data_IF_918041035152
#
_entry.id   IF_918041035152
#
_cell.length_a   1.000
_cell.length_b   1.000
_cell.length_c   1.000
_cell.angle_alpha   90.00
_cell.angle_beta   90.00
_cell.angle_gamma   90.00
#
_symmetry.space_group_name_H-M   'P 1'
#
loop_
_entity.id
_entity.type
_entity.pdbx_description
1 polymer ?
#
# COMPACT_ATOMS: atom_id res chain seq x y z
N UNK A 1 -37.94 12.16 19.64
CA UNK A 1 -37.52 11.70 18.71
C UNK A 1 -35.76 12.78 18.73
N UNK A 2 -34.92 12.51 18.92
CA UNK A 2 -33.95 13.46 19.16
C UNK A 2 -33.21 12.27 19.64
N UNK A 3 -32.42 11.43 18.75
CA UNK A 3 -31.08 10.75 19.32
C UNK A 3 -29.97 11.60 19.20
N UNK A 4 -29.05 11.29 20.57
CA UNK A 4 -28.07 11.62 20.97
C UNK A 4 -26.66 11.05 20.17
N UNK A 5 -25.86 11.73 19.27
CA UNK A 5 -24.54 11.23 19.10
C UNK A 5 -23.52 11.04 20.04
N UNK A 6 -23.31 9.86 20.23
CA UNK A 6 -22.34 9.63 21.21
C UNK A 6 -20.49 9.74 20.48
N UNK A 7 -20.26 10.54 21.23
CA UNK A 7 -18.66 10.97 20.37
C UNK A 7 -17.60 9.88 20.82
N UNK A 8 -17.22 8.86 20.17
CA UNK A 8 -16.11 7.89 20.74
C UNK A 8 -15.06 8.65 20.64
N UNK A 9 -14.73 9.72 21.64
CA UNK A 9 -13.31 10.24 22.13
C UNK A 9 -12.37 8.92 22.67
N UNK A 10 -11.57 8.51 21.19
CA UNK A 10 -10.67 7.43 21.05
C UNK A 10 -9.33 8.61 22.36
N UNK A 11 -9.10 7.65 22.99
CA UNK A 11 -8.04 8.96 24.26
C UNK A 11 -6.70 9.21 23.67
N UNK A 12 -6.11 10.64 22.67
CA UNK A 12 -5.30 10.41 22.61
C UNK A 12 -4.66 11.53 23.60
N UNK A 13 -5.09 11.22 24.52
CA UNK A 13 -3.96 11.90 26.27
C UNK A 13 -3.41 10.38 26.57
N UNK A 14 -3.33 9.40 26.15
CA UNK A 14 -2.34 8.35 25.91
C UNK A 14 -1.00 8.01 25.12
N UNK A 15 -0.94 8.92 24.12
CA UNK A 15 0.57 9.59 23.47
C UNK A 15 0.95 10.71 23.70
N UNK A 16 0.64 11.43 25.12
CA UNK A 16 1.33 12.24 25.28
C UNK A 16 1.88 12.25 26.98
N UNK A 17 1.60 10.59 27.68
CA UNK A 17 2.26 10.35 28.68
C UNK A 17 3.12 9.23 28.74
N UNK A 18 3.88 9.08 27.35
CA UNK A 18 4.66 7.85 28.02
C UNK A 18 5.78 7.50 26.29
N UNK A 19 6.51 8.85 26.63
CA UNK A 19 8.22 8.52 26.04
C UNK A 19 8.79 7.49 26.85
N UNK A 20 8.55 6.79 27.49
CA UNK A 20 9.36 5.59 28.08
C UNK A 20 9.22 4.47 27.41
N UNK A 21 10.12 4.07 26.54
CA UNK A 21 10.52 2.82 25.49
C UNK A 21 9.18 1.74 26.22
N UNK A 22 8.15 1.74 24.97
CA UNK A 22 7.32 0.62 24.82
C UNK A 22 8.43 -0.58 24.17
N UNK A 23 8.81 -1.46 24.99
CA UNK A 23 9.24 -3.05 24.37
C UNK A 23 8.63 -3.10 23.19
N UNK A 24 8.64 -2.95 22.03
CA UNK A 24 8.62 -3.97 21.33
C UNK A 24 8.48 -5.38 21.37
N UNK A 25 8.10 -6.40 21.91
CA UNK A 25 8.09 -7.75 21.73
C UNK A 25 8.81 -8.02 20.57
N UNK A 26 9.62 -8.42 20.03
CA UNK A 26 10.22 -9.21 18.47
C UNK A 26 9.33 -9.78 17.69
N UNK A 27 8.89 -10.78 18.61
CA UNK A 27 7.90 -12.17 18.58
C UNK A 27 6.40 -11.65 18.42
N UNK A 28 6.14 -10.27 18.39
CA UNK A 28 4.65 -9.29 17.90
C UNK A 28 4.33 -8.71 17.13
N UNK A 29 5.89 -8.66 16.11
CA UNK A 29 5.46 -8.20 14.80
C UNK A 29 5.94 -8.88 13.78
N UNK A 30 5.65 -10.05 13.70
CA UNK A 30 5.30 -10.82 12.64
C UNK A 30 4.16 -11.10 11.68
N UNK A 31 4.03 -10.79 10.42
CA UNK A 31 2.75 -10.74 9.70
C UNK A 31 2.13 -12.07 9.22
N UNK A 32 1.71 -12.97 10.10
CA UNK A 32 0.77 -14.17 9.15
C UNK A 32 0.04 -13.13 8.47
N UNK A 33 -0.12 -13.37 7.55
CA UNK A 33 -1.82 -13.53 6.41
C UNK A 33 -3.20 -13.94 7.01
N UNK A 34 -3.35 -13.08 8.03
CA UNK A 34 -4.76 -13.22 8.72
C UNK A 34 -5.52 -13.83 7.18
N UNK A 35 -5.77 -14.63 6.28
CA UNK A 35 -6.61 -15.38 5.87
C UNK A 35 -7.94 -15.44 6.86
N UNK A 36 -8.87 -14.34 6.79
CA UNK A 36 -10.18 -14.05 7.72
C UNK A 36 -10.69 -13.05 7.83
N UNK A 37 -11.41 -12.91 6.42
CA UNK A 37 -12.63 -12.20 6.11
C UNK A 37 -13.76 -13.11 5.31
N UNK A 38 -15.07 -12.76 6.31
CA UNK A 38 -15.74 -13.53 5.53
C UNK A 38 -16.37 -13.44 3.99
N UNK A 39 -15.48 -13.17 3.34
CA UNK A 39 -15.40 -13.35 1.83
C UNK A 39 -15.08 -14.62 1.16
N UNK A 40 -15.93 -15.11 0.02
CA UNK A 40 -15.90 -16.71 -0.08
C UNK A 40 -14.25 -16.53 -1.17
N UNK A 41 -13.55 -15.20 -1.42
CA UNK A 41 -12.45 -15.25 -2.04
C UNK A 41 -11.17 -14.30 -1.51
N UNK A 42 -9.98 -14.59 -1.30
CA UNK A 42 -8.60 -13.45 -1.02
C UNK A 42 -9.06 -12.39 -1.85
N UNK A 43 -8.49 -11.46 -0.94
CA UNK A 43 -8.39 -10.18 -1.47
C UNK A 43 -7.16 -9.42 -1.87
N UNK A 44 -7.21 -9.17 -2.70
CA UNK A 44 -5.69 -8.31 -3.15
C UNK A 44 -6.53 -6.60 -3.07
N UNK A 45 -5.59 -5.53 -2.53
CA UNK A 45 -5.49 -4.67 -2.52
C UNK A 45 -4.67 -3.46 -3.03
N UNK A 46 -4.67 -2.84 -4.65
CA UNK A 46 -3.60 -2.57 -4.87
C UNK A 46 -3.98 -0.75 -4.88
N UNK A 47 -2.87 -0.20 -4.10
CA UNK A 47 -2.64 1.31 -3.46
C UNK A 47 -1.60 1.88 -4.67
N UNK A 48 -2.13 2.76 -5.33
CA UNK A 48 -1.68 3.83 -6.66
C UNK A 48 -0.90 5.11 -5.38
N UNK A 49 -0.10 5.16 -5.97
CA UNK A 49 0.75 6.31 -5.60
C UNK A 49 -0.69 7.72 -6.45
N UNK A 50 -0.58 8.66 -5.15
CA UNK A 50 -1.35 9.52 -5.53
C UNK A 50 -0.55 10.72 -6.53
N UNK A 51 -0.33 10.17 -7.84
CA UNK A 51 0.22 11.33 -8.45
C UNK A 51 -0.47 12.51 -9.13
N UNK A 52 -0.38 13.44 -8.61
CA UNK A 52 -1.64 15.14 -8.87
C UNK A 52 -0.97 15.51 -10.26
N UNK A 53 -2.09 15.23 -10.72
CA UNK A 53 -2.27 15.37 -12.05
C UNK A 53 -2.31 16.81 -12.54
N UNK A 54 -0.93 17.32 -13.32
CA UNK A 54 -0.41 18.36 -13.58
C UNK A 54 0.93 18.78 -12.63
N UNK A 55 1.95 18.07 -12.22
CA UNK A 55 2.63 18.21 -11.88
C UNK A 55 4.13 19.08 -12.58
N UNK A 56 3.42 20.63 -12.98
CA UNK A 56 4.15 21.40 -13.70
C UNK A 56 5.24 21.73 -12.36
N UNK A 57 4.84 21.34 -11.49
CA UNK A 57 5.81 21.78 -10.30
C UNK A 57 5.21 20.75 -9.16
N UNK A 58 6.82 20.06 -8.65
CA UNK A 58 7.02 18.69 -7.97
C UNK A 58 7.72 17.87 -8.39
N UNK A 59 8.35 16.99 -7.50
CA UNK A 59 9.37 15.85 -7.88
C UNK A 59 9.03 15.13 -9.39
N UNK A 60 7.61 14.99 -9.98
CA UNK A 60 7.33 14.28 -10.95
C UNK A 60 6.81 14.60 -12.01
N UNK A 61 7.15 16.03 -12.33
CA UNK A 61 6.52 16.65 -13.69
C UNK A 61 7.40 16.24 -14.77
N UNK A 62 7.95 15.48 -15.03
CA UNK A 62 8.60 14.82 -16.10
C UNK A 62 8.08 13.51 -16.65
N UNK A 63 7.16 13.31 -15.48
CA UNK A 63 6.49 11.76 -15.73
C UNK A 63 4.93 12.10 -16.86
N UNK A 64 4.69 11.00 -17.36
CA UNK A 64 3.53 11.23 -18.08
C UNK A 64 2.48 10.32 -17.26
N UNK A 65 1.37 11.30 -16.91
CA UNK A 65 0.34 10.51 -16.59
C UNK A 65 -0.56 9.46 -17.19
N UNK A 66 -0.21 9.64 -18.51
CA UNK A 66 -0.89 8.17 -19.72
C UNK A 66 -0.28 7.00 -19.37
N UNK A 67 1.05 7.05 -19.16
CA UNK A 67 2.16 6.23 -18.80
C UNK A 67 1.65 5.22 -17.58
N UNK A 68 1.46 5.91 -16.56
CA UNK A 68 1.06 5.81 -15.55
C UNK A 68 -0.59 5.20 -15.35
N UNK A 69 -1.42 5.58 -16.08
CA UNK A 69 -2.84 4.79 -16.52
C UNK A 69 -2.40 3.87 -16.99
N UNK A 70 -1.49 3.48 -18.42
CA UNK A 70 -1.74 2.35 -18.73
C UNK A 70 -0.65 1.40 -18.06
N UNK A 71 0.21 1.65 -16.89
CA UNK A 71 0.69 0.72 -16.36
C UNK A 71 -0.77 0.22 -15.36
N UNK A 72 -1.55 1.08 -14.29
CA UNK A 72 -2.58 0.95 -13.96
C UNK A 72 -3.35 -0.16 -14.67
N UNK A 73 -3.43 -0.14 -15.76
CA UNK A 73 -4.89 -0.90 -16.74
C UNK A 73 -4.30 -2.19 -16.77
N UNK A 74 -3.02 -1.96 -17.01
CA UNK A 74 -2.03 -3.24 -17.09
C UNK A 74 -1.73 -3.94 -15.84
N UNK A 75 -1.84 -3.89 -14.55
CA UNK A 75 -1.82 -4.31 -13.22
C UNK A 75 -3.05 -4.73 -12.94
N UNK A 76 -3.79 -3.90 -13.78
CA UNK A 76 -5.62 -4.75 -13.19
C UNK A 76 -5.62 -5.80 -14.17
N UNK A 77 -5.56 -6.31 -15.08
CA UNK A 77 -5.57 -7.15 -16.08
C UNK A 77 -4.86 -8.57 -15.17
N UNK A 78 -3.12 -8.40 -15.20
CA UNK A 78 -2.36 -9.37 -14.73
C UNK A 78 -2.76 -9.44 -13.04
N UNK A 79 -3.46 -8.55 -12.03
CA UNK A 79 -4.27 -9.02 -11.22
C UNK A 79 -5.37 -9.95 -11.67
N UNK A 80 -6.33 -9.93 -11.95
CA UNK A 80 -7.44 -10.74 -12.95
C UNK A 80 -6.91 -12.05 -13.33
N UNK A 81 -6.07 -11.89 -13.98
CA UNK A 81 -5.48 -12.91 -14.65
C UNK A 81 -4.52 -13.94 -13.56
N UNK A 82 -4.11 -13.47 -12.39
CA UNK A 82 -2.83 -14.41 -11.25
C UNK A 82 -3.61 -15.59 -10.96
N UNK A 83 -5.20 -15.01 -10.67
CA UNK A 83 -5.99 -16.09 -9.69
C UNK A 83 -7.67 -15.47 -9.27
N UNK A 84 -8.33 -16.35 -8.73
CA UNK A 84 -9.49 -16.17 -8.32
C UNK A 84 -9.84 -15.25 -7.25
N UNK A 85 -9.31 -13.63 -7.24
CA UNK A 85 -9.60 -13.22 -6.27
C UNK A 85 -10.38 -12.19 -6.42
N UNK A 86 -10.59 -11.25 -5.28
CA UNK A 86 -11.26 -10.19 -4.84
C UNK A 86 -10.15 -8.82 -5.04
N UNK A 87 -10.39 -8.11 -6.12
CA UNK A 87 -9.26 -6.73 -6.45
C UNK A 87 -10.21 -5.60 -6.46
N UNK A 88 -9.33 -4.66 -5.05
CA UNK A 88 -9.55 -3.69 -4.27
C UNK A 88 -8.35 -2.37 -5.31
N UNK A 89 -8.97 -1.33 -6.18
CA UNK A 89 -8.55 -0.14 -6.34
C UNK A 89 -8.20 0.58 -5.40
N UNK A 90 -7.69 0.61 -4.63
CA UNK A 90 -7.74 1.99 -4.06
C UNK A 90 -7.14 3.20 -4.34
N UNK A 91 -7.81 3.80 -4.52
CA UNK A 91 -7.49 5.45 -5.30
C UNK A 91 -7.25 6.75 -4.50
N UNK A 92 -6.63 7.41 -4.82
CA UNK A 92 -6.07 8.47 -3.83
C UNK A 92 -8.03 9.68 -4.12
N UNK A 93 -7.91 10.40 -2.78
CA UNK A 93 -9.13 11.23 -2.94
C UNK A 93 -9.05 12.26 -3.46
N UNK A 94 -9.41 12.27 -5.19
CA UNK A 94 -9.58 13.96 -5.59
C UNK A 94 -10.64 14.69 -6.01
N UNK A 95 -10.54 15.87 -5.52
CA UNK A 95 -12.17 16.83 -5.50
C UNK A 95 -11.61 17.11 -6.74
N UNK A 96 -12.69 17.07 -7.72
CA UNK A 96 -13.35 17.69 -8.69
C UNK A 96 -13.01 17.90 -9.79
N UNK A 97 -12.23 16.22 -10.46
CA UNK A 97 -11.92 15.43 -11.85
C UNK A 97 -12.13 14.34 -11.56
N UNK A 98 -12.82 13.72 -12.73
CA UNK A 98 -12.53 11.92 -12.64
C UNK A 98 -10.90 11.14 -12.89
N UNK A 99 -11.13 10.56 -11.89
CA UNK A 99 -10.27 9.51 -12.76
C UNK A 99 -9.84 8.67 -13.49
N UNK A 100 -9.53 8.62 -14.92
CA UNK A 100 -9.01 8.33 -16.00
C UNK A 100 -9.18 6.65 -15.86
N UNK A 101 -8.73 6.32 -14.53
CA UNK A 101 -8.87 4.08 -14.15
C UNK A 101 -10.01 3.94 -13.64
N UNK A 102 -10.58 5.19 -12.79
CA UNK A 102 -12.07 4.92 -12.61
C UNK A 102 -13.19 4.42 -13.93
N UNK A 103 -12.97 5.30 -14.68
CA UNK A 103 -14.05 5.25 -15.59
C UNK A 103 -13.30 4.31 -16.55
N UNK A 104 -12.34 3.84 -16.88
CA UNK A 104 -11.90 3.07 -18.11
C UNK A 104 -11.80 1.48 -17.60
N UNK A 105 -11.68 1.20 -16.00
CA UNK A 105 -11.97 -0.13 -15.78
C UNK A 105 -13.49 -0.25 -15.54
N UNK A 106 -14.60 0.67 -15.44
CA UNK A 106 -15.38 0.68 -15.20
C UNK A 106 -16.70 0.15 -16.66
N UNK A 107 -15.80 1.17 -17.57
CA UNK A 107 -16.55 0.97 -19.29
C UNK A 107 -15.90 -0.11 -19.73
N UNK A 108 -14.53 -0.57 -19.81
CA UNK A 108 -13.99 -1.63 -19.72
C UNK A 108 -15.08 -3.65 -19.16
N UNK A 109 -15.55 -3.12 -18.45
CA UNK A 109 -16.32 -3.88 -17.68
C UNK A 109 -15.72 -5.35 -17.37
N UNK A 110 -14.00 -4.91 -17.04
CA UNK A 110 -12.93 -5.84 -16.82
C UNK A 110 -13.05 -7.08 -16.36
N UNK A 111 -13.50 -7.16 -15.15
CA UNK A 111 -14.05 -7.70 -14.36
C UNK A 111 -14.82 -7.78 -13.40
N UNK A 112 -15.79 -8.66 -12.85
CA UNK A 112 -16.49 -7.80 -11.94
C UNK A 112 -16.24 -7.86 -10.34
N UNK A 113 -14.96 -9.33 -10.39
CA UNK A 113 -14.23 -8.91 -8.99
C UNK A 113 -13.06 -7.64 -8.58
N UNK A 114 -13.52 -6.73 -10.01
CA UNK A 114 -12.79 -5.29 -9.36
C UNK A 114 -13.96 -4.33 -8.54
N UNK A 115 -13.68 -4.04 -7.24
CA UNK A 115 -13.66 -2.88 -6.84
C UNK A 115 -13.25 -1.62 -6.66
N UNK A 116 -13.74 -0.43 -6.81
CA UNK A 116 -12.91 0.70 -6.69
C UNK A 116 -13.31 1.99 -5.86
N UNK A 117 -12.44 1.79 -4.67
CA UNK A 117 -12.32 2.76 -3.45
C UNK A 117 -11.63 3.57 -3.31
N UNK A 118 -12.23 4.58 -3.59
CA UNK A 118 -12.19 6.46 -3.69
C UNK A 118 -12.08 6.85 -2.04
N UNK A 119 -13.05 7.09 -1.70
CA UNK A 119 -13.80 8.04 -0.55
C UNK A 119 -13.78 7.25 0.44
N UNK A 120 -13.30 5.73 0.80
CA UNK A 120 -13.07 5.69 1.96
C UNK A 120 -11.35 5.91 2.74
N UNK A 121 -11.04 5.86 3.55
CA UNK A 121 -10.35 6.00 4.10
C UNK A 121 -9.59 4.69 4.33
N UNK A 122 -8.07 4.82 3.73
CA UNK A 122 -7.01 3.65 4.10
C UNK A 122 -6.97 2.89 5.51
N UNK A 123 -7.10 2.98 6.17
CA UNK A 123 -7.21 2.24 7.50
C UNK A 123 -8.55 1.00 7.87
N UNK A 124 -9.82 1.96 7.08
CA UNK A 124 -10.95 0.94 6.65
C UNK A 124 -10.37 0.17 5.66
N UNK A 125 -10.07 0.60 4.75
CA UNK A 125 -10.13 -0.29 3.26
C UNK A 125 -9.32 -1.52 3.99
N UNK A 126 -8.31 -0.91 4.00
CA UNK A 126 -7.04 -2.19 4.33
C UNK A 126 -7.44 -3.71 5.07
N UNK A 127 -8.72 -3.17 5.70
CA UNK A 127 -9.17 -3.99 7.08
C UNK A 127 -9.55 -5.23 5.97
N UNK A 128 -10.10 -5.03 4.54
CA UNK A 128 -11.01 -5.75 3.59
C UNK A 128 -9.85 -6.99 3.07
N UNK A 129 -8.16 -6.44 2.68
CA UNK A 129 -7.15 -6.89 2.26
C UNK A 129 -6.69 -7.66 2.59
N UNK A 130 -5.59 -9.05 2.30
CA UNK A 130 -5.49 -10.26 1.97
C UNK A 130 -4.29 -9.78 2.25
N UNK A 131 -3.63 -8.85 1.08
CA UNK A 131 -2.54 -9.15 0.20
C UNK A 131 -2.12 -7.29 0.07
N UNK A 132 -1.69 -6.39 -0.18
CA UNK A 132 -1.71 -4.97 -0.59
C UNK A 132 -0.25 -4.86 -1.24
N UNK A 133 -0.89 -4.69 -2.37
CA UNK A 133 0.01 -4.47 -3.49
C UNK A 133 0.29 -3.01 -3.84
N UNK A 134 1.32 -2.57 -3.90
CA UNK A 134 1.58 -0.59 -4.08
C UNK A 134 2.83 -0.61 -4.42
N UNK A 135 2.61 0.40 -5.20
CA UNK A 135 4.24 1.08 -6.32
C UNK A 135 4.83 1.46 -5.32
N UNK A 136 4.00 2.93 -5.03
CA UNK A 136 4.68 4.13 -3.33
C UNK A 136 4.11 4.35 -2.61
N UNK A 137 3.69 4.03 -1.64
CA UNK A 137 2.67 4.72 -0.37
C UNK A 137 4.01 4.61 0.45
N UNK A 138 4.09 6.06 0.73
CA UNK A 138 5.34 6.82 2.30
C UNK A 138 4.42 6.59 3.56
N UNK A 139 2.81 6.79 3.58
CA UNK A 139 2.30 6.54 4.94
C UNK A 139 1.50 5.48 4.64
N UNK A 140 1.12 4.77 3.49
CA UNK A 140 0.00 3.87 3.47
C UNK A 140 0.94 2.52 3.65
N UNK A 141 2.52 2.50 3.58
CA UNK A 141 3.46 1.48 3.58
C UNK A 141 3.75 1.06 5.28
N UNK A 142 3.49 2.00 6.13
CA UNK A 142 3.14 2.09 7.43
C UNK A 142 2.04 1.54 7.91
N UNK A 143 1.32 2.08 7.54
CA UNK A 143 -0.63 1.50 7.72
C UNK A 143 -0.46 0.32 7.57
N UNK A 144 -0.18 0.00 6.68
CA UNK A 144 0.20 -1.75 6.17
C UNK A 144 0.69 -2.43 6.84
N UNK A 145 1.85 -2.07 7.33
CA UNK A 145 2.50 -2.86 7.85
C UNK A 145 2.22 -3.02 9.51
N UNK A 146 1.46 -1.65 10.19
CA UNK A 146 1.20 -2.03 11.47
C UNK A 146 0.12 -2.74 11.12
N UNK A 147 -0.54 -3.16 10.67
CA UNK A 147 -1.98 -3.92 10.48
C UNK A 147 -1.84 -5.45 10.07
N UNK A 148 -0.10 -5.70 10.03
CA UNK A 148 0.24 -7.04 9.31
C UNK A 148 -0.24 -7.40 8.23
N UNK A 149 -0.40 -6.24 7.28
CA UNK A 149 -0.85 -6.74 5.71
C UNK A 149 0.37 -6.99 5.09
N UNK A 150 0.30 -8.71 4.16
CA UNK A 150 1.49 -8.96 3.43
C UNK A 150 1.65 -7.66 2.27
N UNK A 151 2.91 -7.35 1.87
CA UNK A 151 2.95 -6.01 1.31
C UNK A 151 4.12 -6.86 0.04
N UNK A 152 3.53 -6.44 -0.97
CA UNK A 152 3.87 -6.39 -2.25
C UNK A 152 4.33 -5.11 -3.23
N UNK A 153 5.96 -4.55 -3.48
CA UNK A 153 6.00 -3.39 -3.90
C UNK A 153 6.24 -4.00 -4.87
N UNK A 154 5.64 -2.66 -5.60
CA UNK A 154 6.21 -2.42 -7.29
C UNK A 154 7.34 -1.34 -7.61
N UNK A 155 8.48 -1.55 -7.72
CA UNK A 155 9.39 -0.25 -8.33
C UNK A 155 8.88 -0.34 -9.79
N UNK A 156 8.31 0.87 -9.85
CA UNK A 156 8.12 1.31 -11.51
C UNK A 156 9.57 1.46 -11.93
N UNK A 157 10.58 1.79 -11.48
CA UNK A 157 12.04 2.66 -11.90
C UNK A 157 12.12 3.67 -11.46
N UNK A 158 10.75 4.33 -10.75
CA UNK A 158 10.21 5.96 -11.15
C UNK A 158 11.00 7.12 -9.53
N UNK A 159 10.99 6.45 -8.98
CA UNK A 159 11.02 6.72 -8.01
C UNK A 159 12.79 6.52 -7.36
N UNK A 160 13.96 7.52 -7.22
CA UNK A 160 15.09 7.06 -6.42
C UNK A 160 15.13 6.43 -5.09
N UNK A 161 15.33 5.68 -5.04
CA UNK A 161 15.52 5.30 -3.56
C UNK A 161 17.29 4.96 -3.08
N UNK A 162 17.32 5.49 -1.80
CA UNK A 162 18.44 5.85 -1.51
C UNK A 162 19.00 4.58 -0.99
N UNK A 163 19.99 3.66 -1.28
CA UNK A 163 20.49 2.33 -1.10
C UNK A 163 19.98 1.88 0.54
N UNK A 164 20.41 2.53 1.59
CA UNK A 164 19.81 2.07 2.56
C UNK A 164 18.56 1.77 2.49
N UNK A 165 17.81 2.62 2.56
CA UNK A 165 15.86 2.20 2.70
C UNK A 165 15.68 1.63 1.74
N UNK A 166 16.50 1.54 0.06
CA UNK A 166 15.48 0.19 -0.48
C UNK A 166 16.27 -1.02 0.28
N UNK A 167 17.22 -1.46 0.62
CA UNK A 167 17.94 -2.57 1.64
C UNK A 167 17.27 -3.04 2.89
N UNK A 168 16.84 -1.49 3.64
CA UNK A 168 15.40 -1.97 4.51
C UNK A 168 13.97 -2.28 3.86
N UNK A 169 13.93 -1.78 3.17
CA UNK A 169 12.43 -2.49 2.02
C UNK A 169 12.53 -3.81 1.60
N UNK A 170 13.57 -3.89 1.15
CA UNK A 170 13.87 -5.47 0.45
C UNK A 170 13.98 -6.73 1.49
N UNK A 171 14.52 -6.31 2.51
CA UNK A 171 14.56 -6.96 3.67
C UNK A 171 13.42 -7.57 4.16
N UNK A 172 11.85 -6.34 3.95
CA UNK A 172 11.05 -6.63 4.92
C UNK A 172 9.81 -6.89 4.20
N UNK A 173 9.63 -6.51 2.64
CA UNK A 173 8.84 -6.65 1.91
C UNK A 173 9.15 -7.39 0.12
N UNK A 174 8.56 -7.80 0.03
CA UNK A 174 8.42 -8.61 -1.61
C UNK A 174 9.03 -7.26 -2.66
N UNK A 175 9.53 -6.75 -3.20
CA UNK A 175 9.69 -6.28 -3.99
C UNK A 175 10.18 -6.44 -5.66
N UNK A 176 9.16 -6.24 -6.59
CA UNK A 176 9.31 -6.94 -8.05
C UNK A 176 9.57 -5.43 -8.86
N UNK A 177 10.92 -5.13 -9.40
CA UNK A 177 11.06 -4.47 -10.92
C UNK A 177 10.05 -4.58 -11.79
N UNK A 178 9.62 -3.62 -12.29
CA UNK A 178 8.32 -3.46 -13.35
C UNK A 178 9.18 -3.29 -14.92
N UNK A 179 10.77 -4.07 -14.70
CA UNK A 179 11.23 -4.45 -16.12
C UNK A 179 10.90 -5.61 -16.44
N UNK A 180 11.21 -6.03 -17.40
CA UNK A 180 10.59 -7.64 -18.34
C UNK A 180 9.55 -7.92 -17.76
N UNK A 181 9.95 -9.54 -16.91
CA UNK A 181 8.94 -10.61 -16.88
C UNK A 181 7.76 -10.16 -15.14
N UNK A 182 7.68 -8.86 -14.97
CA UNK A 182 7.21 -8.68 -13.76
C UNK A 182 5.60 -9.02 -13.61
N UNK A 183 4.90 -9.25 -15.00
CA UNK A 183 3.23 -9.91 -14.25
C UNK A 183 3.52 -11.36 -13.60
N UNK A 184 4.68 -11.96 -14.30
CA UNK A 184 4.91 -13.19 -14.03
C UNK A 184 5.48 -13.76 -12.50
N UNK A 185 6.46 -12.68 -11.90
CA UNK A 185 6.70 -12.82 -10.81
C UNK A 185 5.64 -12.09 -9.85
N UNK A 186 4.70 -10.99 -10.26
CA UNK A 186 3.38 -11.05 -9.15
C UNK A 186 2.40 -12.33 -9.04
N UNK A 187 2.55 -12.65 -10.15
CA UNK A 187 1.61 -13.79 -10.34
C UNK A 187 2.05 -14.87 -9.37
N UNK A 188 3.47 -15.17 -9.12
CA UNK A 188 3.79 -16.74 -8.33
C UNK A 188 3.73 -15.75 -7.57
N UNK A 189 4.30 -14.99 -7.15
CA UNK A 189 4.02 -14.41 -5.84
C UNK A 189 2.74 -14.26 -4.61
N UNK A 190 1.53 -13.84 -5.69
CA UNK A 190 0.33 -13.94 -5.20
C UNK A 190 0.11 -15.14 -5.15
N UNK A 191 0.53 -15.97 -5.81
CA UNK A 191 -0.08 -17.31 -5.58
C UNK A 191 0.93 -17.82 -4.29
N UNK A 192 1.52 -17.52 -4.07
CA UNK A 192 2.75 -18.56 -2.93
C UNK A 192 2.27 -17.81 -2.29
N UNK A 193 1.79 -16.81 -1.83
CA UNK A 193 0.98 -16.11 -0.74
C UNK A 193 -0.35 -16.72 0.10
N UNK A 194 -0.93 -16.84 -0.98
CA UNK A 194 -2.10 -17.40 -1.23
C UNK A 194 -2.35 -18.84 -0.86
N UNK A 195 -1.22 -19.13 -0.81
CA UNK A 195 -1.14 -21.26 -0.89
C UNK A 195 -0.36 -21.31 0.35
N UNK A 196 0.87 -20.73 0.78
CA UNK A 196 1.64 -21.20 1.96
C UNK A 196 1.20 -19.74 2.77
N UNK A 197 0.63 -18.87 3.10
CA UNK A 197 0.34 -17.69 3.99
C UNK A 197 1.31 -16.49 3.77
N UNK A 198 2.53 -16.76 2.92
CA UNK A 198 3.78 -15.80 3.04
C UNK A 198 4.03 -15.23 4.52
N UNK A 199 5.15 -15.16 4.55
CA UNK A 199 5.49 -14.48 5.97
C UNK A 199 6.49 -12.80 5.55
N UNK A 200 6.41 -11.98 6.64
CA UNK A 200 7.19 -10.62 6.36
C UNK A 200 7.42 -10.16 7.62
N UNK A 201 8.37 -9.83 7.87
CA UNK A 201 8.76 -9.29 9.32
C UNK A 201 9.11 -7.64 9.40
N UNK A 202 8.71 -6.79 9.75
CA UNK A 202 9.11 -5.59 9.75
C UNK A 202 9.57 -4.91 11.15
N UNK A 203 10.23 -5.88 11.45
CA UNK A 203 10.88 -5.07 13.08
C UNK A 203 11.88 -4.27 12.37
N UNK A 204 12.82 -4.32 11.56
CA UNK A 204 14.12 -3.94 11.29
C UNK A 204 13.38 -2.04 10.52
N UNK A 205 12.53 -2.66 9.85
CA UNK A 205 12.19 -1.28 8.87
C UNK A 205 11.18 -0.01 10.18
N UNK A 206 10.13 -0.91 10.89
CA UNK A 206 9.58 0.05 12.22
C UNK A 206 10.60 0.20 12.94
N UNK A 207 11.58 -0.22 13.44
CA UNK A 207 12.69 0.50 14.36
C UNK A 207 13.59 1.78 13.74
N UNK A 208 13.68 1.53 12.51
CA UNK A 208 14.28 2.78 11.91
C UNK A 208 13.34 4.00 11.83
N UNK A 209 11.85 3.19 11.63
CA UNK A 209 11.36 4.59 11.70
C UNK A 209 11.11 5.76 12.65
N UNK A 210 10.99 4.61 14.07
CA UNK A 210 10.76 4.99 15.18
C UNK A 210 12.50 4.97 16.46
N UNK A 211 13.20 5.43 15.65
CA UNK A 211 14.46 6.17 16.00
C UNK A 211 14.04 7.55 16.65
N UNK A 212 14.51 8.08 17.99
CA UNK A 212 14.21 9.04 19.00
C UNK A 212 15.17 10.23 17.30
N UNK A 213 16.53 10.25 17.32
CA UNK A 213 16.59 11.05 16.39
C UNK A 213 15.91 11.43 14.78
N UNK A 214 15.10 10.28 14.62
CA UNK A 214 14.41 10.50 13.66
C UNK A 214 13.27 12.06 13.40
N UNK A 215 13.81 12.20 12.08
CA UNK A 215 12.78 13.89 12.03
C UNK A 215 12.51 13.54 10.36
N UNK A 216 11.05 14.01 10.17
CA UNK A 216 11.49 14.29 8.58
C UNK A 216 12.17 14.72 7.59
N UNK A 217 12.72 15.98 8.87
CA UNK A 217 14.08 16.38 7.57
C UNK A 217 15.14 15.86 7.84
N UNK A 218 15.06 14.46 8.72
CA UNK A 218 16.64 13.69 8.64
C UNK A 218 16.36 12.44 7.32
N UNK A 219 14.88 12.67 7.30
CA UNK A 219 14.45 11.33 6.25
C UNK A 219 14.79 12.05 5.04
N UNK A 220 14.35 13.49 4.92
CA UNK A 220 14.61 14.35 3.50
C UNK A 220 16.04 14.36 2.99
N UNK A 221 16.67 14.85 4.28
CA UNK A 221 18.16 14.83 4.27
C UNK A 221 18.94 13.50 3.27
N UNK A 222 18.56 12.69 4.16
CA UNK A 222 19.13 11.17 3.79
C UNK A 222 18.35 11.06 2.62
N UNK A 223 17.45 11.51 1.68
CA UNK A 223 16.91 11.23 0.60
C UNK A 223 17.10 12.52 -0.37
N UNK A 224 18.17 13.40 0.00
CA UNK A 224 17.87 14.17 -1.00
C UNK A 224 19.74 14.26 -1.36
N UNK A 225 20.70 14.00 -0.50
CA UNK A 225 21.56 13.71 -0.62
C UNK A 225 22.36 12.66 -1.22
#
# INVERSE_FOLDING_TARGET
MGESLTTVTVGLDRLRAGAEHIPLDPASVTGEAHVGSDLDRPTIMYVSAGLHGHNRTGPHFWKDDITYHEHQFELARTLVAAGDYDIVFKLSPKRGSGNPIEDRLADASLDDRIDIVRDTPFSRAVERADVVVMDRPTTVFLESMLLNKYIVCLDLGWFRWFEDTRRLVEDSVTVIETDGAWQQALTAELRDVFETGGEQSYVSLINEYCRPEYTPNALWQTLAD
#
